data_IF_159985492275
#
_entry.id   IF_159985492275
#
_cell.length_a   1.000
_cell.length_b   1.000
_cell.length_c   1.000
_cell.angle_alpha   90.00
_cell.angle_beta   90.00
_cell.angle_gamma   90.00
#
_symmetry.space_group_name_H-M   'P 1'
#
loop_
_entity.id
_entity.type
_entity.pdbx_description
1 polymer ?
#
# COMPACT_ATOMS: atom_id res chain seq x y z
N UNK A 1 -10.79 0.59 -2.72
CA UNK A 1 -11.72 1.45 -3.08
C UNK A 1 -11.88 2.04 -4.78
N UNK A 2 -10.92 2.07 -5.43
CA UNK A 2 -10.22 2.30 -6.57
C UNK A 2 -10.84 3.61 -6.88
N UNK A 3 -11.61 4.64 -6.41
CA UNK A 3 -11.64 6.03 -7.16
C UNK A 3 -10.88 6.77 -7.10
N UNK A 4 -10.02 6.91 -6.35
CA UNK A 4 -8.77 7.77 -6.15
C UNK A 4 -7.76 7.69 -7.76
N UNK A 5 -7.82 6.52 -7.75
CA UNK A 5 -7.11 6.18 -9.50
C UNK A 5 -7.62 6.69 -10.24
N UNK A 6 -8.93 6.32 -10.52
CA UNK A 6 -10.21 6.41 -11.50
C UNK A 6 -9.96 8.18 -11.99
N UNK A 7 -10.23 8.70 -10.98
CA UNK A 7 -10.34 10.15 -10.84
C UNK A 7 -8.77 10.56 -11.79
N UNK A 8 -7.59 10.07 -10.91
CA UNK A 8 -6.49 10.46 -11.33
C UNK A 8 -6.09 10.21 -13.01
N UNK A 9 -6.38 8.60 -13.47
CA UNK A 9 -6.58 8.17 -14.60
C UNK A 9 -7.59 9.21 -15.46
N UNK A 10 -8.38 9.73 -15.13
CA UNK A 10 -9.59 10.39 -15.99
C UNK A 10 -9.04 12.20 -16.19
N UNK A 11 -8.26 12.60 -15.35
CA UNK A 11 -7.85 13.37 -15.25
C UNK A 11 -6.20 13.99 -16.08
N UNK A 12 -5.59 12.89 -16.25
CA UNK A 12 -4.75 12.46 -16.76
C UNK A 12 -4.67 12.84 -18.35
N UNK A 13 -6.09 11.60 -18.56
CA UNK A 13 -6.29 11.65 -19.93
C UNK A 13 -7.18 12.65 -20.54
N UNK A 14 -7.90 13.63 -20.02
CA UNK A 14 -8.23 15.16 -20.19
C UNK A 14 -7.10 15.41 -20.61
N UNK A 15 -5.70 16.01 -20.35
CA UNK A 15 -4.84 16.03 -21.11
C UNK A 15 -4.12 15.89 -22.17
N UNK A 16 -4.89 14.93 -22.82
CA UNK A 16 -4.45 14.22 -24.38
C UNK A 16 -2.55 13.50 -24.14
N UNK A 17 -2.31 12.70 -23.28
CA UNK A 17 -1.10 11.75 -23.00
C UNK A 17 -1.17 11.22 -24.60
N UNK A 18 0.23 10.54 -25.18
CA UNK A 18 0.49 9.70 -25.70
C UNK A 18 0.27 8.63 -25.39
N UNK A 19 0.11 8.05 -24.22
CA UNK A 19 0.29 6.76 -23.56
C UNK A 19 0.02 7.11 -22.17
N UNK A 20 -0.96 6.31 -21.63
CA UNK A 20 -1.05 6.11 -19.83
C UNK A 20 -0.64 4.46 -19.67
N UNK A 21 0.03 4.43 -18.98
CA UNK A 21 0.35 3.16 -18.03
C UNK A 21 0.08 3.54 -16.23
N UNK A 22 -0.51 2.35 -15.75
CA UNK A 22 -0.68 2.37 -14.47
C UNK A 22 -0.08 1.58 -13.84
N UNK A 23 1.18 1.51 -12.99
CA UNK A 23 1.89 0.63 -11.65
C UNK A 23 1.46 0.98 -10.28
N UNK A 24 1.89 0.00 -10.08
CA UNK A 24 0.90 -0.24 -8.60
C UNK A 24 2.30 -1.45 -7.67
N UNK A 25 2.81 -0.71 -6.46
CA UNK A 25 4.03 -2.10 -5.91
C UNK A 25 3.19 -2.52 -5.10
N UNK A 26 1.47 -2.44 -5.32
CA UNK A 26 0.70 -3.35 -4.56
C UNK A 26 -0.78 -3.43 -4.80
N UNK A 27 -0.92 -4.85 -5.12
CA UNK A 27 -2.04 -4.74 -5.93
C UNK A 27 -3.23 -5.91 -4.58
N UNK A 28 -4.62 -5.31 -4.44
CA UNK A 28 -5.17 -6.01 -4.03
C UNK A 28 -7.07 -6.01 -4.62
N UNK A 29 -6.42 -7.08 -5.66
CA UNK A 29 -7.54 -6.84 -6.62
C UNK A 29 -8.96 -7.19 -6.10
N UNK A 30 -9.02 -8.60 -5.21
CA UNK A 30 -10.23 -9.02 -4.59
C UNK A 30 -10.80 -7.82 -3.28
N UNK A 31 -10.26 -6.72 -3.27
CA UNK A 31 -11.17 -5.64 -2.66
C UNK A 31 -11.56 -4.44 -3.57
N UNK A 32 -11.73 -4.39 -4.88
CA UNK A 32 -11.70 -3.41 -6.28
C UNK A 32 -13.06 -3.36 -6.53
N UNK A 33 -13.79 -2.09 -6.42
CA UNK A 33 -14.99 -1.81 -6.27
C UNK A 33 -15.18 -1.31 -7.50
N UNK A 34 -14.13 -0.72 -8.13
CA UNK A 34 -14.62 -0.72 -9.91
C UNK A 34 -13.21 -1.16 -10.68
N UNK A 35 -13.72 -1.96 -11.59
CA UNK A 35 -13.06 -2.47 -12.73
C UNK A 35 -11.89 -1.66 -12.97
N UNK A 36 -10.35 -1.10 -13.01
CA UNK A 36 -9.55 -0.40 -13.22
C UNK A 36 -8.29 -1.12 -13.38
N UNK A 37 -8.20 -1.49 -14.47
CA UNK A 37 -6.99 -1.77 -14.65
C UNK A 37 -5.37 -1.68 -14.88
N UNK A 38 -4.70 -2.24 -14.07
CA UNK A 38 -3.28 -2.35 -13.88
C UNK A 38 -2.20 -2.57 -14.75
N UNK A 39 -1.59 -2.05 -15.14
CA UNK A 39 -0.79 -2.91 -16.68
C UNK A 39 0.15 -3.25 -16.17
N UNK A 40 0.99 -2.57 -14.77
CA UNK A 40 2.04 -3.36 -14.08
C UNK A 40 2.11 -3.24 -12.50
N UNK A 41 1.79 -4.82 -11.93
CA UNK A 41 1.84 -5.13 -10.88
C UNK A 41 3.35 -5.65 -9.98
N UNK A 42 3.62 -4.78 -8.67
CA UNK A 42 4.58 -5.31 -8.06
C UNK A 42 4.38 -6.86 -7.35
N UNK A 43 3.30 -6.51 -6.46
CA UNK A 43 2.89 -7.38 -6.09
C UNK A 43 1.41 -7.85 -5.81
N UNK A 44 0.35 -9.02 -5.97
CA UNK A 44 -0.71 -9.03 -5.63
C UNK A 44 -0.57 -9.69 -4.44
N UNK A 45 -1.72 -8.92 -3.22
CA UNK A 45 -1.62 -9.59 -2.00
C UNK A 45 -2.63 -9.37 -1.76
N UNK A 46 -3.75 -9.78 -0.62
CA UNK A 46 -5.21 -10.35 0.26
C UNK A 46 -4.67 -9.16 1.50
N UNK A 47 -3.35 -8.87 1.94
CA UNK A 47 -2.69 -8.49 3.42
C UNK A 47 -4.16 -7.76 3.85
N UNK A 48 -4.47 -7.57 5.40
CA UNK A 48 -5.24 -6.62 5.58
C UNK A 48 -5.34 -5.14 5.36
N UNK A 49 -4.02 -4.71 6.17
CA UNK A 49 -2.74 -3.59 6.42
C UNK A 49 -1.15 -3.83 6.26
N UNK A 50 -0.62 -3.22 5.21
CA UNK A 50 0.88 -2.85 5.11
C UNK A 50 1.44 -1.62 5.70
N UNK A 51 2.86 -1.66 6.20
CA UNK A 51 3.10 -0.31 6.58
C UNK A 51 4.68 -0.31 6.19
N UNK A 52 5.53 0.43 6.01
CA UNK A 52 7.10 0.67 5.15
C UNK A 52 6.86 1.03 3.76
N UNK A 53 8.02 1.23 3.36
CA UNK A 53 8.48 1.38 2.20
C UNK A 53 7.95 2.79 1.39
N UNK A 54 7.51 3.55 2.37
CA UNK A 54 5.91 5.21 2.15
C UNK A 54 4.59 4.62 2.54
N UNK A 55 4.68 3.65 3.00
CA UNK A 55 3.27 3.20 3.37
C UNK A 55 2.99 3.46 5.33
N UNK A 56 2.21 4.17 5.41
CA UNK A 56 2.11 4.66 6.98
C UNK A 56 0.72 4.34 7.95
N UNK A 57 1.10 4.24 9.19
CA UNK A 57 0.08 4.24 9.60
C UNK A 57 -0.31 5.96 10.96
N UNK A 58 -0.91 6.47 10.71
CA UNK A 58 -1.04 7.82 11.46
C UNK A 58 0.62 8.29 11.60
N UNK A 59 1.05 8.65 10.09
CA UNK A 59 2.57 8.84 9.93
C UNK A 59 3.60 8.52 10.25
N UNK A 60 3.75 7.22 11.04
CA UNK A 60 4.49 6.37 11.50
C UNK A 60 5.03 5.50 9.84
N UNK A 61 6.22 4.67 10.37
CA UNK A 61 6.83 3.83 9.41
C UNK A 61 7.13 3.93 8.09
N UNK A 62 6.93 5.15 7.36
CA UNK A 62 7.38 5.38 5.85
C UNK A 62 8.70 5.26 5.82
N UNK A 63 9.74 5.26 6.28
CA UNK A 63 10.93 5.19 6.44
C UNK A 63 11.33 4.06 6.39
N UNK A 64 10.75 2.98 7.05
CA UNK A 64 11.04 1.28 7.14
C UNK A 64 11.59 0.65 5.30
N UNK A 65 12.37 0.52 5.56
CA UNK A 65 12.95 -0.26 4.24
C UNK A 65 11.92 -1.82 4.17
N UNK A 66 11.96 -2.18 4.73
CA UNK A 66 10.63 -3.67 4.56
C UNK A 66 9.50 -2.96 4.15
N UNK A 67 8.68 -3.86 3.81
CA UNK A 67 6.84 -3.87 3.69
C UNK A 67 6.82 -5.10 4.82
N UNK A 68 5.99 -4.15 6.32
CA UNK A 68 5.67 -5.15 7.27
C UNK A 68 3.79 -5.52 6.76
N UNK A 69 3.37 -6.58 7.34
CA UNK A 69 1.90 -6.96 7.07
C UNK A 69 1.32 -7.37 8.69
N UNK A 70 0.14 -6.39 8.72
CA UNK A 70 0.01 -5.79 10.41
C UNK A 70 -1.47 -6.07 10.45
N UNK A 71 -1.79 -6.30 11.53
CA UNK A 71 -3.06 -6.37 11.72
C UNK A 71 -3.83 -4.70 11.77
N UNK A 72 -4.74 -4.15 11.34
CA UNK A 72 -5.13 -2.42 11.69
C UNK A 72 -5.63 -2.36 13.14
N UNK A 73 -6.67 -3.34 14.01
CA UNK A 73 -6.47 -3.15 14.91
C UNK A 73 -5.63 -3.21 15.94
N UNK A 74 -4.55 -3.92 15.33
CA UNK A 74 -3.63 -4.06 17.08
C UNK A 74 -2.48 -2.53 16.65
N UNK A 75 -2.64 -2.11 15.36
CA UNK A 75 -2.00 -0.91 15.33
C UNK A 75 -2.89 0.30 15.81
N UNK A 76 -4.15 0.06 15.93
CA UNK A 76 -5.02 1.11 16.67
C UNK A 76 -5.33 0.98 17.86
N UNK A 77 -5.18 -0.05 18.32
CA UNK A 77 -5.05 -0.46 20.26
C UNK A 77 -3.99 -0.10 20.25
N UNK A 78 -2.73 -0.16 19.89
CA UNK A 78 -1.47 -0.02 19.85
C UNK A 78 -0.80 0.05 21.29
N UNK A 79 -0.80 -1.54 22.14
CA UNK A 79 0.21 -1.13 22.84
C UNK A 79 1.15 -1.24 23.78
N UNK A 80 1.95 -0.62 24.35
CA UNK A 80 3.13 -0.74 24.33
C UNK A 80 4.19 -1.33 23.96
N UNK A 81 4.94 -1.04 22.98
CA UNK A 81 6.25 -1.88 22.55
C UNK A 81 5.67 -2.65 21.46
N UNK A 82 4.35 -2.23 20.63
CA UNK A 82 4.04 -2.77 19.34
C UNK A 82 4.61 -2.37 18.03
N UNK A 83 4.75 -1.08 18.22
CA UNK A 83 5.09 -0.34 17.33
C UNK A 83 6.76 -0.89 17.05
N UNK A 84 7.50 -0.97 18.13
CA UNK A 84 8.99 -1.02 17.79
C UNK A 84 9.20 -2.67 17.22
N UNK A 85 8.57 -3.41 17.70
CA UNK A 85 8.19 -4.97 17.10
C UNK A 85 8.02 -4.83 15.35
N UNK A 86 6.79 -4.07 15.08
CA UNK A 86 6.84 -3.46 14.06
C UNK A 86 8.02 -2.76 13.24
N UNK A 87 8.72 -2.06 13.80
CA UNK A 87 10.08 -1.20 13.32
C UNK A 87 11.13 -2.63 13.45
N UNK A 88 11.37 -3.26 14.12
CA UNK A 88 12.21 -4.01 14.16
C UNK A 88 12.23 -5.47 13.06
N UNK A 89 10.79 -5.68 12.93
CA UNK A 89 10.59 -6.33 11.52
C UNK A 89 10.77 -5.74 10.12
N UNK A 90 10.08 -4.25 10.41
CA UNK A 90 10.98 -3.78 8.91
C UNK A 90 12.31 -4.01 8.73
N UNK A 91 13.12 -3.66 9.67
CA UNK A 91 14.51 -3.18 9.26
C UNK A 91 14.88 -4.53 9.30
N UNK A 92 14.83 -5.72 9.92
CA UNK A 92 15.54 -7.56 9.62
C UNK A 92 15.35 -7.45 8.24
N UNK A 93 14.62 -7.12 7.54
CA UNK A 93 15.10 -7.73 5.90
C UNK A 93 13.96 -8.90 5.86
N UNK A 94 13.56 -9.55 7.30
CA UNK A 94 13.03 -11.15 7.34
C UNK A 94 11.41 -10.95 6.88
N UNK A 95 11.13 -11.88 6.16
CA UNK A 95 10.00 -12.22 5.23
C UNK A 95 9.38 -13.16 6.81
N UNK A 96 8.35 -12.50 6.99
CA UNK A 96 7.39 -13.05 7.77
C UNK A 96 6.01 -12.55 7.34
#
# INVERSE_FOLDING_TARGET
TGFRLDYLRRHVIDHGPSELRICTLFDRAGRRVLPIHIDHVGFATDAAFLVGYGLDHRGEFRNLPGVVEVGLADLDRAEDGFYDEVRSAGRSGTRH
#
